data_IF_826428648536
#
_entry.id   IF_826428648536
#
_cell.length_a   1.000
_cell.length_b   1.000
_cell.length_c   1.000
_cell.angle_alpha   90.00
_cell.angle_beta   90.00
_cell.angle_gamma   90.00
#
_symmetry.space_group_name_H-M   'P 1'
#
loop_
_entity.id
_entity.type
_entity.pdbx_description
1 polymer ?
#
# COMPACT_ATOMS: atom_id res chain seq x y z
N UNK A 1 -15.86 8.89 -29.80
CA UNK A 1 -16.07 8.05 -28.67
C UNK A 1 -14.72 8.95 -27.30
N UNK A 2 -15.71 9.33 -26.30
CA UNK A 2 -14.34 9.53 -25.25
C UNK A 2 -14.70 8.57 -24.68
N UNK A 3 -12.98 8.43 -24.40
CA UNK A 3 -12.28 7.04 -23.45
C UNK A 3 -12.95 7.64 -21.80
N UNK A 4 -13.19 6.40 -21.49
CA UNK A 4 -14.03 6.73 -19.81
C UNK A 4 -13.12 5.63 -19.58
N UNK A 5 -12.43 5.75 -18.27
CA UNK A 5 -11.79 5.23 -17.55
C UNK A 5 -12.33 4.18 -16.57
N UNK A 6 -11.95 2.90 -16.60
CA UNK A 6 -12.34 1.97 -15.76
C UNK A 6 -13.60 2.41 -14.77
N UNK A 7 -14.16 1.63 -14.05
CA UNK A 7 -15.11 2.44 -13.42
C UNK A 7 -14.70 2.47 -11.90
N UNK A 8 -12.98 1.64 -11.80
CA UNK A 8 -11.49 1.50 -10.49
C UNK A 8 -10.90 2.52 -10.70
N UNK A 9 -10.55 3.38 -11.36
CA UNK A 9 -9.71 4.64 -11.47
C UNK A 9 -10.28 5.27 -10.46
N UNK A 10 -9.65 5.47 -9.32
CA UNK A 10 -9.85 6.54 -8.24
C UNK A 10 -9.19 8.17 -9.38
N UNK A 11 -10.07 9.00 -9.24
CA UNK A 11 -9.77 10.23 -9.78
C UNK A 11 -9.38 11.05 -8.30
N UNK A 12 -7.95 11.22 -8.34
CA UNK A 12 -7.82 12.35 -7.59
C UNK A 12 -8.68 13.49 -7.84
N UNK A 13 -8.73 14.04 -6.01
CA UNK A 13 -9.54 15.24 -6.07
C UNK A 13 -8.57 16.49 -7.13
N UNK A 14 -9.19 18.14 -7.66
CA UNK A 14 -8.88 18.60 -8.46
C UNK A 14 -8.00 19.48 -7.63
N UNK A 15 -7.77 19.35 -6.53
CA UNK A 15 -6.46 20.33 -6.07
C UNK A 15 -5.29 19.78 -5.69
N UNK A 16 -5.53 18.39 -5.88
CA UNK A 16 -3.79 17.05 -6.27
C UNK A 16 -3.65 17.26 -7.32
N UNK A 17 -2.28 17.89 -7.31
CA UNK A 17 -1.52 18.31 -8.84
C UNK A 17 -0.56 17.19 -9.17
N UNK A 18 -0.27 16.57 -8.23
CA UNK A 18 0.34 14.84 -8.53
C UNK A 18 0.29 14.18 -9.19
N UNK A 19 1.18 12.87 -9.59
CA UNK A 19 1.11 12.20 -10.74
C UNK A 19 1.56 10.43 -9.72
N UNK A 20 0.94 9.36 -10.02
CA UNK A 20 1.92 8.31 -9.65
C UNK A 20 1.44 7.63 -10.72
N UNK A 21 2.39 6.49 -11.29
CA UNK A 21 2.28 5.08 -11.90
C UNK A 21 2.55 3.87 -11.30
N UNK A 22 2.14 2.91 -12.00
CA UNK A 22 2.61 1.51 -11.13
C UNK A 22 3.40 0.70 -12.64
N UNK A 23 4.21 -0.43 -11.68
CA UNK A 23 5.32 -0.58 -12.42
C UNK A 23 5.16 -2.47 -12.26
N UNK A 24 4.88 -3.57 -13.00
CA UNK A 24 5.32 -4.72 -12.93
C UNK A 24 6.67 -5.00 -13.01
N UNK A 25 7.49 -5.25 -11.95
CA UNK A 25 8.16 -5.72 -11.02
C UNK A 25 8.17 -7.28 -10.54
N UNK A 26 9.15 -7.80 -10.06
CA UNK A 26 9.43 -9.51 -9.32
C UNK A 26 10.45 -9.52 -8.39
N UNK A 27 10.71 -10.94 -7.73
CA UNK A 27 12.62 -11.07 -7.19
C UNK A 27 12.58 -10.22 -6.41
N UNK A 28 11.85 -8.63 -6.35
CA UNK A 28 13.00 -7.82 -5.25
C UNK A 28 13.16 -7.14 -5.98
N UNK A 29 12.84 -6.67 -7.59
CA UNK A 29 13.30 -5.48 -8.29
C UNK A 29 12.37 -4.41 -8.19
N UNK A 30 12.87 -3.53 -7.99
CA UNK A 30 12.25 -2.04 -8.20
C UNK A 30 12.40 -1.36 -9.02
N UNK A 31 11.68 -0.40 -9.76
CA UNK A 31 11.92 1.02 -10.63
C UNK A 31 12.64 2.13 -9.63
N UNK A 32 13.35 2.96 -10.82
CA UNK A 32 14.19 4.53 -9.83
C UNK A 32 12.94 4.89 -9.59
N UNK A 33 13.06 6.08 -8.40
CA UNK A 33 11.78 6.72 -8.05
C UNK A 33 10.34 6.10 -7.36
N UNK A 34 10.61 4.71 -7.16
CA UNK A 34 9.94 3.58 -6.06
C UNK A 34 9.43 4.57 -4.67
N UNK A 35 8.19 4.62 -4.46
CA UNK A 35 7.15 5.20 -3.10
C UNK A 35 8.02 4.58 -2.04
N UNK A 36 8.74 4.77 -1.10
CA UNK A 36 9.66 4.56 0.16
C UNK A 36 8.48 4.63 0.84
N UNK A 37 7.81 3.17 1.08
CA UNK A 37 6.88 3.04 2.34
C UNK A 37 7.51 2.51 3.39
N UNK A 38 8.54 2.59 3.71
CA UNK A 38 9.10 2.49 5.35
C UNK A 38 10.64 2.02 5.24
N UNK A 39 11.07 1.23 6.29
CA UNK A 39 12.17 0.80 6.42
C UNK A 39 12.26 0.26 7.63
N UNK A 40 13.51 -0.99 7.51
CA UNK A 40 13.81 -1.97 8.27
C UNK A 40 14.67 -1.92 9.48
N UNK A 41 14.94 -3.14 10.05
CA UNK A 41 15.83 -2.43 11.51
C UNK A 41 17.56 -2.49 11.32
N UNK A 42 17.81 -3.41 9.55
CA UNK A 42 18.91 -2.98 9.60
C UNK A 42 19.13 -1.81 8.34
N UNK A 43 18.26 -0.55 8.61
CA UNK A 43 18.83 0.27 7.63
C UNK A 43 17.69 -0.24 5.88
N UNK A 44 17.48 -1.36 5.77
CA UNK A 44 16.80 -1.72 4.72
C UNK A 44 15.50 -0.65 3.75
N UNK A 45 16.02 -0.22 2.80
CA UNK A 45 14.37 -0.17 2.24
C UNK A 45 12.95 -0.33 1.93
N UNK A 46 12.01 -0.30 2.56
CA UNK A 46 10.69 -1.16 2.36
C UNK A 46 10.12 -0.12 1.40
N UNK A 47 9.39 -0.69 0.51
CA UNK A 47 8.53 -0.09 -0.73
C UNK A 47 6.92 -0.39 -1.09
N UNK A 48 6.53 0.54 -1.35
CA UNK A 48 5.08 0.88 -1.14
C UNK A 48 4.92 0.03 -3.06
N UNK A 49 4.04 -1.28 -2.85
CA UNK A 49 2.98 -1.55 -4.05
C UNK A 49 1.88 -2.49 -3.67
N UNK A 50 1.83 -2.88 -4.79
CA UNK A 50 0.43 -4.06 -4.77
C UNK A 50 0.50 -5.20 -5.53
N UNK A 51 -0.09 -6.51 -5.08
CA UNK A 51 0.05 -7.81 -5.40
C UNK A 51 -1.37 -8.46 -5.54
N UNK A 52 -1.76 -9.27 -6.72
CA UNK A 52 -2.93 -9.98 -6.21
C UNK A 52 -3.04 -11.26 -5.52
N UNK A 53 -4.03 -11.22 -4.91
CA UNK A 53 -3.76 -12.68 -3.81
C UNK A 53 -5.19 -12.85 -3.72
N UNK A 54 -5.72 -14.53 -4.02
CA UNK A 54 -7.10 -14.64 -4.26
C UNK A 54 -7.97 -13.80 -4.69
N UNK A 55 -7.89 -13.39 -5.83
CA UNK A 55 -8.88 -12.67 -6.32
C UNK A 55 -9.15 -10.73 -5.76
N UNK A 56 -8.12 -10.91 -4.63
CA UNK A 56 -8.05 -9.34 -4.52
C UNK A 56 -6.92 -9.06 -4.81
N UNK A 57 -6.80 -7.27 -4.93
CA UNK A 57 -5.52 -6.79 -5.21
C UNK A 57 -5.13 -6.11 -4.19
N UNK A 58 -3.92 -6.62 -3.24
CA UNK A 58 -4.00 -6.31 -2.21
C UNK A 58 -2.70 -5.22 -2.00
N UNK A 59 -2.68 -4.37 -1.18
CA UNK A 59 -1.26 -3.42 -1.04
C UNK A 59 -0.52 -4.26 0.14
N UNK A 60 0.76 -3.75 -0.82
CA UNK A 60 2.14 -5.07 -0.38
C UNK A 60 3.17 -3.90 -0.10
N UNK A 61 3.93 -4.70 1.03
CA UNK A 61 5.07 -4.59 1.40
C UNK A 61 6.34 -4.72 0.51
N UNK A 62 6.66 -4.37 -0.27
CA UNK A 62 8.27 -4.65 -1.39
C UNK A 62 9.20 -4.63 -0.42
N UNK A 63 9.79 -5.56 -0.31
CA UNK A 63 11.21 -5.46 0.11
C UNK A 63 12.17 -6.31 -0.51
N UNK A 64 13.00 -5.57 -1.41
CA UNK A 64 14.56 -6.33 -2.25
C UNK A 64 15.04 -7.35 -1.68
N UNK A 65 15.58 -6.77 0.12
CA UNK A 65 16.53 -7.68 0.53
C UNK A 65 15.70 -9.10 1.00
N UNK A 66 14.35 -9.20 0.97
CA UNK A 66 13.65 -10.68 1.11
C UNK A 66 13.10 -11.11 -0.74
N UNK A 67 13.72 -10.38 -1.78
CA UNK A 67 13.14 -10.78 -2.73
C UNK A 67 11.54 -11.13 -3.13
N UNK A 68 10.81 -10.41 -2.27
CA UNK A 68 9.55 -10.44 -2.68
C UNK A 68 8.69 -9.43 -1.87
N UNK A 69 7.29 -9.31 -2.58
CA UNK A 69 6.33 -8.62 -1.57
C UNK A 69 5.56 -9.65 -0.67
N UNK A 70 5.17 -8.35 0.50
CA UNK A 70 4.31 -9.22 1.50
C UNK A 70 2.99 -8.49 1.54
N UNK A 71 1.91 -9.23 0.97
CA UNK A 71 0.58 -8.58 1.29
C UNK A 71 0.07 -9.72 2.96
N UNK A 72 -1.11 -8.67 3.11
CA UNK A 72 -2.34 -9.38 4.48
C UNK A 72 -3.54 -10.12 4.23
N UNK A 73 -3.43 -11.58 4.57
CA UNK A 73 -4.94 -11.71 3.88
C UNK A 73 -5.32 -13.39 5.09
N UNK A 74 -6.65 -13.17 5.62
CA UNK A 74 -6.46 -13.98 6.69
C UNK A 74 -6.20 -14.42 7.36
N UNK A 75 -5.77 -13.05 8.10
CA UNK A 75 -5.08 -13.59 9.55
C UNK A 75 -3.84 -14.23 9.58
N UNK A 76 -3.07 -13.82 8.01
CA UNK A 76 -1.69 -14.49 7.48
C UNK A 76 -0.88 -12.92 6.68
N UNK A 77 0.65 -13.02 7.08
CA UNK A 77 1.07 -12.56 5.80
C UNK A 77 1.50 -13.75 4.66
N UNK A 78 1.67 -13.18 3.41
CA UNK A 78 1.93 -14.00 2.38
C UNK A 78 2.68 -13.31 1.23
N UNK A 79 3.23 -14.10 1.10
CA UNK A 79 4.47 -13.64 0.02
C UNK A 79 3.78 -13.86 -1.44
N UNK A 80 4.42 -12.79 -2.21
CA UNK A 80 4.19 -12.34 -2.98
C UNK A 80 5.28 -12.37 -4.03
N UNK A 81 5.72 -13.00 -5.37
CA UNK A 81 6.87 -12.66 -5.87
C UNK A 81 6.67 -12.13 -7.36
N UNK A 82 5.51 -11.86 -7.51
CA UNK A 82 5.14 -10.76 -9.13
C UNK A 82 3.78 -9.95 -7.95
N UNK A 83 4.35 -8.61 -8.72
CA UNK A 83 3.97 -7.55 -7.82
C UNK A 83 3.86 -6.39 -8.77
N UNK A 84 3.16 -4.81 -8.16
CA UNK A 84 3.20 -3.66 -9.06
C UNK A 84 3.83 -3.06 -7.82
N UNK A 85 4.81 -2.62 -8.23
CA UNK A 85 5.76 -1.26 -7.36
C UNK A 85 5.06 0.12 -7.59
N UNK A 86 4.51 1.14 -6.88
CA UNK A 86 4.07 2.52 -7.34
C UNK A 86 5.30 3.58 -7.52
N UNK A 87 5.61 4.08 -8.04
CA UNK A 87 6.34 5.33 -9.01
C UNK A 87 6.05 6.61 -8.37
N UNK A 88 6.38 7.98 -7.93
CA UNK A 88 5.95 8.97 -7.68
C UNK A 88 6.61 9.61 -7.20
N UNK A 89 7.38 11.25 -7.29
CA UNK A 89 7.26 11.97 -6.38
C UNK A 89 6.71 13.08 -5.84
N UNK A 90 5.07 12.59 -5.64
CA UNK A 90 4.05 13.10 -5.12
C UNK A 90 3.00 12.47 -4.41
N UNK A 91 3.95 11.92 -2.96
CA UNK A 91 3.67 11.65 -2.46
C UNK A 91 3.74 11.82 -1.23
N UNK A 92 2.39 11.80 -0.16
CA UNK A 92 2.89 12.60 1.69
C UNK A 92 1.80 11.38 2.14
N UNK A 93 2.65 11.21 3.10
CA UNK A 93 2.23 10.55 5.01
C UNK A 93 1.07 11.50 5.58
N UNK A 94 -0.04 11.17 5.96
CA UNK A 94 -1.12 11.92 6.79
C UNK A 94 -0.98 11.01 7.80
N UNK A 95 -1.56 11.59 9.21
CA UNK A 95 -1.87 10.94 10.23
C UNK A 95 -3.19 10.77 10.11
N UNK A 96 -3.51 8.94 10.40
CA UNK A 96 -5.04 8.91 10.90
C UNK A 96 -5.23 8.11 11.90
N UNK A 97 -6.16 8.70 12.81
CA UNK A 97 -6.33 7.94 14.35
C UNK A 97 -7.47 7.49 14.41
N UNK A 98 -7.32 6.35 15.65
CA UNK A 98 -8.61 5.51 15.97
C UNK A 98 -9.47 5.13 14.66
N UNK A 99 -8.55 4.96 13.44
CA UNK A 99 -9.52 4.28 12.93
C UNK A 99 -10.52 5.20 11.80
N UNK A 100 -9.99 6.23 12.00
CA UNK A 100 -10.68 7.47 11.34
C UNK A 100 -11.38 7.17 9.68
N UNK A 101 -11.95 8.23 9.41
CA UNK A 101 -12.43 8.42 7.99
C UNK A 101 -10.63 8.21 6.87
N UNK A 102 -11.18 8.07 5.84
CA UNK A 102 -10.14 7.95 4.89
C UNK A 102 -10.00 9.21 3.98
N UNK A 103 -8.89 10.09 3.97
CA UNK A 103 -8.82 11.49 3.20
C UNK A 103 -9.21 11.16 2.22
N UNK A 104 -9.93 12.43 1.37
CA UNK A 104 -10.26 12.46 -0.05
C UNK A 104 -9.08 12.09 -0.74
N UNK A 105 -7.92 12.83 -0.67
CA UNK A 105 -6.46 12.58 -1.09
C UNK A 105 -5.80 11.35 -1.02
N UNK A 106 -6.75 10.28 -0.42
CA UNK A 106 -5.93 8.71 -0.15
C UNK A 106 -5.36 8.07 -1.39
N UNK A 107 -4.43 7.76 -1.74
CA UNK A 107 -4.47 6.89 -3.32
C UNK A 107 -4.67 5.12 -2.74
N UNK A 108 -5.69 5.09 -3.68
CA UNK A 108 -6.13 3.70 -3.90
C UNK A 108 -5.39 2.89 -4.12
N UNK A 109 -4.88 2.08 -3.49
CA UNK A 109 -4.17 0.59 -4.10
C UNK A 109 -4.61 -0.04 -4.46
N UNK A 110 -5.51 -0.60 -4.00
CA UNK A 110 -5.86 -2.13 -4.02
C UNK A 110 -7.71 -2.02 -3.93
N UNK A 111 -7.87 -3.53 -4.16
CA UNK A 111 -9.21 -3.87 -3.55
C UNK A 111 -9.44 -5.08 -3.34
N UNK A 112 -10.75 -5.41 -2.57
CA UNK A 112 -11.23 -6.66 -2.75
C UNK A 112 -11.59 -7.64 -3.67
N UNK A 113 -12.47 -8.41 -3.97
CA UNK A 113 -12.71 -8.78 -4.95
C UNK A 113 -13.91 -8.38 -5.05
N UNK A 114 -15.09 -7.80 -4.13
CA UNK A 114 -16.09 -7.71 -3.65
C UNK A 114 -16.02 -5.87 -4.08
N UNK A 115 -15.08 -5.18 -4.70
CA UNK A 115 -14.79 -4.04 -4.88
C UNK A 115 -14.40 -3.23 -4.05
N UNK A 116 -14.32 -3.50 -2.83
CA UNK A 116 -14.16 -2.73 -1.82
C UNK A 116 -12.61 -1.65 -1.98
N UNK A 117 -12.67 -0.45 -2.29
CA UNK A 117 -11.37 0.05 -2.27
C UNK A 117 -10.36 -0.44 -0.86
N UNK A 118 -8.60 -0.56 -1.39
CA UNK A 118 -8.11 -0.80 -0.10
C UNK A 118 -7.06 0.58 -0.32
N UNK A 119 -6.33 0.62 0.80
CA UNK A 119 -5.39 1.98 0.77
C UNK A 119 -4.20 1.28 1.13
N UNK A 120 -2.77 2.48 1.35
CA UNK A 120 -1.57 1.81 1.63
C UNK A 120 -1.53 2.69 2.91
N UNK A 121 -1.38 2.29 4.32
CA UNK A 121 -1.19 3.13 5.78
C UNK A 121 0.49 2.30 5.68
N UNK A 122 1.65 2.85 6.55
CA UNK A 122 2.51 2.71 7.57
C UNK A 122 2.08 2.87 9.43
N UNK A 123 2.82 2.06 10.07
CA UNK A 123 3.14 2.30 11.45
C UNK A 123 4.44 2.02 11.94
N UNK A 124 4.94 2.65 13.10
CA UNK A 124 6.03 1.83 13.81
C UNK A 124 5.60 0.62 14.57
N UNK A 125 6.56 -0.49 14.13
CA UNK A 125 6.28 -1.82 14.93
C UNK A 125 7.77 -2.67 15.43
N UNK A 126 8.16 -2.66 16.09
CA UNK A 126 9.23 -2.80 16.71
C UNK A 126 10.71 -2.40 16.18
N UNK A 127 10.52 -1.24 16.03
CA UNK A 127 11.72 -0.06 15.39
C UNK A 127 11.64 -0.47 13.61
N UNK A 128 10.75 -1.22 13.52
CA UNK A 128 10.59 -1.00 11.98
C UNK A 128 9.53 0.26 11.17
N UNK A 129 9.66 0.99 10.59
CA UNK A 129 8.17 1.80 9.97
C UNK A 129 8.08 0.89 8.71
N UNK A 130 6.45 0.09 9.05
CA UNK A 130 6.23 -1.01 8.10
C UNK A 130 5.11 -0.52 7.44
N UNK A 131 4.82 -0.55 5.87
CA UNK A 131 3.47 -0.26 5.47
C UNK A 131 2.52 -1.52 4.98
N UNK A 132 1.52 -1.26 4.94
CA UNK A 132 0.68 -2.53 4.80
C UNK A 132 -0.71 -1.61 4.61
N UNK A 133 -1.65 -2.60 4.19
CA UNK A 133 -3.18 -2.60 3.96
C UNK A 133 -4.09 -2.28 5.14
N UNK A 134 -4.75 -0.52 4.35
CA UNK A 134 -5.51 0.06 5.61
C UNK A 134 -6.94 -0.45 4.48
N UNK A 135 -8.05 -1.16 5.50
CA UNK A 135 -9.56 -1.36 5.14
C UNK A 135 -10.37 -0.83 5.64
N UNK A 136 -10.55 -0.04 4.89
CA UNK A 136 -11.79 0.56 5.58
C UNK A 136 -13.02 0.52 6.41
N UNK A 137 -13.71 -0.70 6.12
CA UNK A 137 -15.07 -1.09 6.53
C UNK A 137 -14.48 -2.07 7.98
N UNK A 138 -13.21 -2.53 7.93
CA UNK A 138 -12.75 -2.82 9.03
C UNK A 138 -12.07 -1.93 10.49
N UNK A 139 -11.57 -0.04 9.19
CA UNK A 139 -11.56 0.73 10.71
C UNK A 139 -9.95 0.33 10.53
N UNK A 140 -9.14 -0.26 10.19
CA UNK A 140 -8.05 -0.48 10.43
C UNK A 140 -6.70 -0.78 9.54
N UNK A 141 -5.45 -0.28 9.95
CA UNK A 141 -3.82 -0.93 9.01
C UNK A 141 -3.67 -2.46 9.28
N UNK A 142 -3.52 -3.42 8.26
CA UNK A 142 -2.76 -4.43 9.10
C UNK A 142 -1.51 -4.19 8.21
N UNK A 143 -0.50 -4.70 9.10
CA UNK A 143 0.93 -4.84 8.59
C UNK A 143 1.30 -6.37 8.23
N UNK A 144 2.10 -6.64 7.59
CA UNK A 144 2.49 -7.83 7.56
C UNK A 144 3.96 -8.21 8.25
N UNK A 145 4.21 -9.16 9.40
CA UNK A 145 5.17 -9.27 10.55
C UNK A 145 5.05 -10.07 10.73
N UNK A 146 6.42 -11.85 10.90
CA UNK A 146 6.81 -12.63 11.18
C UNK A 146 5.58 -13.62 11.28
N UNK A 147 5.16 -13.26 9.77
CA UNK A 147 4.05 -14.51 9.23
C UNK A 147 2.57 -14.07 9.80
N UNK A 148 2.31 -13.13 10.50
CA UNK A 148 1.12 -12.88 10.60
C UNK A 148 0.40 -11.66 9.68
N UNK A 149 -0.60 -11.43 10.29
CA UNK A 149 -1.52 -9.95 9.76
C UNK A 149 -1.72 -9.04 11.57
N UNK A 150 -0.83 -7.76 11.17
CA UNK A 150 -1.15 -7.06 12.87
C UNK A 150 -1.52 -5.99 12.50
N UNK A 151 -2.78 -6.26 13.80
CA UNK A 151 -3.78 -4.82 13.17
C UNK A 151 -3.05 -3.55 14.24
N UNK A 152 -3.15 -2.29 13.62
CA UNK A 152 -3.26 -0.87 14.14
C UNK A 152 -4.33 -0.20 13.87
N UNK A 153 -4.89 1.06 14.71
CA UNK A 153 -5.54 1.54 14.74
C UNK A 153 -5.19 3.18 14.20
N UNK A 154 -3.63 3.91 15.06
CA UNK A 154 -3.07 4.20 14.55
C UNK A 154 -2.64 4.62 13.29
N UNK A 155 -2.00 4.90 12.72
CA UNK A 155 -1.25 5.30 11.18
C UNK A 155 -0.74 6.17 10.82
N UNK A 156 0.52 6.02 9.85
CA UNK A 156 -0.41 7.23 8.58
C UNK A 156 -0.74 6.65 7.39
N UNK A 157 -1.74 7.71 6.51
CA UNK A 157 -1.69 6.87 5.35
C UNK A 157 -1.52 7.72 4.17
N UNK A 158 -1.33 6.95 3.20
CA UNK A 158 -0.41 7.80 1.80
C UNK A 158 -1.58 8.13 0.68
N UNK A 159 -1.02 9.59 1.01
CA UNK A 159 -1.63 10.25 0.42
C UNK A 159 -1.39 11.24 -1.23
N UNK A 160 -2.28 11.55 -2.16
CA UNK A 160 -1.13 11.96 -3.64
C UNK A 160 -1.43 13.83 -2.87
N UNK A 161 -0.09 14.46 -3.24
CA UNK A 161 0.33 15.82 -3.15
C UNK A 161 0.12 16.58 -4.07
#
# INVERSE_FOLDING_TARGET
MSWQPPPWTWSAPSHCGGTFEWFRSSHGDVPPRSVHGGVDVNGMPIFVGRAWHHGDLLPAKVTPAHRCAFVTYGGRQKEEHHYEVLVSDHVAWRPCRGGGSIPPEAIRVGHTRDGEPLYMGRTMHHGTLTPGKVHPSHGCLYIAWDGYEIKYYDYEIMVLD
#
